data_IF_688460275476
#
_entry.id   IF_688460275476
#
_cell.length_a   1.000
_cell.length_b   1.000
_cell.length_c   1.000
_cell.angle_alpha   90.00
_cell.angle_beta   90.00
_cell.angle_gamma   90.00
#
_symmetry.space_group_name_H-M   'P 1'
#
loop_
_entity.id
_entity.type
_entity.pdbx_description
1 polymer ?
#
# COMPACT_ATOMS: atom_id res chain seq x y z
N UNK A 1 -5.80 -0.50 20.95
CA UNK A 1 -5.62 0.02 20.05
C UNK A 1 -4.10 0.62 18.70
N UNK A 2 -3.14 1.77 19.97
CA UNK A 2 -1.89 1.43 19.24
C UNK A 2 -1.06 0.46 19.27
N UNK A 3 -0.85 -0.62 19.97
CA UNK A 3 -0.37 -1.69 20.65
C UNK A 3 -0.60 -2.79 19.14
N UNK A 4 -2.12 -2.95 19.03
CA UNK A 4 -2.80 -4.09 18.41
C UNK A 4 -2.37 -3.72 16.45
N UNK A 5 -1.95 -2.36 16.49
CA UNK A 5 -1.35 -2.43 14.68
C UNK A 5 0.01 -2.22 15.02
N UNK A 6 0.85 -2.54 15.67
CA UNK A 6 2.35 -2.75 15.77
C UNK A 6 2.54 -4.11 15.91
N UNK A 7 1.63 -4.56 16.45
CA UNK A 7 1.42 -6.25 16.93
C UNK A 7 1.79 -6.90 15.74
N UNK A 8 0.33 -6.46 14.35
CA UNK A 8 0.43 -6.95 13.65
C UNK A 8 1.08 -6.24 12.33
N UNK A 9 1.99 -5.59 12.66
CA UNK A 9 3.15 -5.16 11.66
C UNK A 9 3.87 -5.98 11.03
N UNK A 10 4.44 -7.29 11.94
CA UNK A 10 5.51 -7.88 12.20
C UNK A 10 4.73 -8.96 10.90
N UNK A 11 3.06 -9.57 11.27
CA UNK A 11 2.54 -10.10 9.64
C UNK A 11 2.14 -9.22 8.77
N UNK A 12 2.49 -7.75 8.79
CA UNK A 12 2.35 -6.77 7.18
C UNK A 12 3.66 -7.02 6.61
N UNK A 13 5.34 -7.39 7.47
CA UNK A 13 6.47 -7.48 6.75
C UNK A 13 6.42 -8.83 5.98
N UNK A 14 5.29 -9.54 6.43
CA UNK A 14 5.14 -10.97 6.02
C UNK A 14 4.21 -10.81 4.52
N UNK A 15 3.17 -10.25 4.54
CA UNK A 15 1.67 -9.96 4.08
C UNK A 15 2.15 -9.95 2.75
N UNK A 16 1.31 -10.38 1.90
CA UNK A 16 1.52 -10.13 0.23
C UNK A 16 1.21 -8.69 -0.23
N UNK A 17 1.96 -8.56 -1.13
CA UNK A 17 2.30 -7.26 -1.10
C UNK A 17 2.45 -6.53 -2.73
N UNK A 18 2.15 -5.19 -3.42
CA UNK A 18 1.97 -5.16 -4.45
C UNK A 18 2.92 -3.93 -4.93
N UNK A 19 3.74 -3.72 -6.46
CA UNK A 19 4.48 -2.77 -6.49
C UNK A 19 3.69 -1.57 -6.90
N UNK A 20 3.57 -0.41 -6.60
CA UNK A 20 2.82 1.20 -6.91
C UNK A 20 3.79 1.28 -7.61
N UNK A 21 3.30 1.63 -9.18
CA UNK A 21 3.57 2.16 -10.21
C UNK A 21 3.80 3.85 -10.37
N UNK A 22 2.80 4.22 -10.15
CA UNK A 22 2.42 5.56 -10.06
C UNK A 22 1.60 5.96 -8.83
N UNK A 23 1.46 7.60 -7.99
CA UNK A 23 0.89 7.97 -7.41
C UNK A 23 0.51 9.23 -7.78
N UNK A 24 -0.59 9.86 -7.11
CA UNK A 24 -1.06 10.93 -8.23
C UNK A 24 -2.18 11.64 -6.99
N UNK A 25 -1.83 13.03 -6.81
CA UNK A 25 -2.84 13.48 -5.60
C UNK A 25 -4.29 13.95 -6.71
N UNK A 26 -5.11 13.50 -5.98
CA UNK A 26 -6.47 13.56 -7.01
C UNK A 26 -7.17 14.58 -6.66
N UNK A 27 -7.08 15.15 -5.37
CA UNK A 27 -7.47 16.73 -4.34
C UNK A 27 -6.45 17.66 -3.84
N UNK A 28 -6.21 18.70 -4.64
CA UNK A 28 -5.58 19.40 -3.93
C UNK A 28 -5.70 19.82 -2.56
N UNK A 29 -6.77 19.51 -1.80
CA UNK A 29 -7.28 20.07 -1.01
C UNK A 29 -7.79 19.03 0.42
N UNK A 30 -7.95 17.88 -0.26
CA UNK A 30 -7.96 16.53 0.45
C UNK A 30 -6.74 15.65 0.58
N UNK A 31 -6.56 14.86 1.37
CA UNK A 31 -5.14 13.91 1.28
C UNK A 31 -5.74 12.50 0.62
N UNK A 32 -6.04 12.77 -0.43
CA UNK A 32 -6.67 11.45 -1.69
C UNK A 32 -5.85 11.41 -2.42
N UNK A 33 -5.29 10.50 -2.71
CA UNK A 33 -4.20 9.87 -4.02
C UNK A 33 -4.72 9.13 -4.15
N UNK A 34 -4.20 9.22 -5.64
CA UNK A 34 -4.55 7.68 -6.52
C UNK A 34 -3.45 7.26 -7.15
N UNK A 35 -3.28 5.77 -6.75
CA UNK A 35 -2.23 5.12 -7.18
C UNK A 35 -2.32 3.79 -8.03
N UNK A 36 -1.39 3.53 -8.93
CA UNK A 36 -1.54 2.52 -9.91
C UNK A 36 -0.46 1.47 -9.38
N UNK A 37 -0.92 0.54 -9.64
CA UNK A 37 -0.33 -0.91 -9.08
C UNK A 37 0.59 -1.74 -10.40
N UNK A 38 1.06 -2.45 -10.20
CA UNK A 38 1.85 -3.45 -10.89
C UNK A 38 0.71 -4.69 -11.40
N UNK A 39 0.64 -5.00 -11.99
CA UNK A 39 -0.31 -6.48 -12.46
C UNK A 39 0.15 -7.55 -11.51
N UNK A 40 -0.44 -7.98 -10.76
CA UNK A 40 -0.47 -9.17 -9.34
C UNK A 40 0.70 -10.16 -10.73
N UNK A 41 1.84 -11.00 -9.73
CA UNK A 41 2.46 -11.96 -10.08
C UNK A 41 1.11 -13.44 -10.46
N UNK A 42 1.00 -14.18 -10.80
CA UNK A 42 0.31 -15.14 -11.02
C UNK A 42 1.42 -16.55 -10.51
N UNK A 43 2.21 -16.33 -9.68
CA UNK A 43 2.75 -17.44 -9.24
C UNK A 43 2.87 -17.49 -7.62
N UNK A 44 2.33 -18.78 -7.38
CA UNK A 44 2.03 -19.36 -6.07
C UNK A 44 2.86 -18.89 -5.06
N UNK A 45 4.35 -18.88 -5.44
CA UNK A 45 5.41 -18.77 -4.62
C UNK A 45 5.84 -17.06 -4.43
N UNK A 46 5.15 -16.70 -5.55
CA UNK A 46 5.40 -14.73 -4.97
C UNK A 46 4.22 -14.29 -4.24
N UNK A 47 5.09 -13.53 -3.47
CA UNK A 47 4.51 -12.61 -2.33
C UNK A 47 3.60 -11.35 -2.99
N UNK A 48 3.85 -11.25 -4.43
CA UNK A 48 3.67 -9.75 -5.47
C UNK A 48 2.16 -10.29 -6.18
N UNK A 49 1.28 -10.76 -5.49
CA UNK A 49 -0.27 -11.13 -5.63
C UNK A 49 -1.00 -9.92 -4.73
N UNK A 50 -1.36 -9.19 -4.69
CA UNK A 50 -2.02 -8.96 -3.54
C UNK A 50 -2.84 -7.90 -4.72
N UNK A 51 -3.83 -7.74 -4.11
CA UNK A 51 -4.75 -6.93 -5.27
C UNK A 51 -5.35 -6.07 -4.20
N UNK A 52 -5.39 -4.62 -4.05
CA UNK A 52 -5.69 -3.38 -3.27
C UNK A 52 -7.46 -3.75 -3.45
N UNK A 53 -8.04 -3.34 -2.52
CA UNK A 53 -9.59 -3.53 -2.57
C UNK A 53 -10.50 -2.44 -1.80
N UNK A 54 -11.54 -2.28 -2.01
CA UNK A 54 -12.19 -1.15 -1.04
C UNK A 54 -12.25 -1.58 0.71
N UNK A 55 -12.05 -0.70 1.18
CA UNK A 55 -12.18 -0.78 2.52
C UNK A 55 -10.88 -1.30 3.31
N UNK A 56 -9.79 -1.63 2.58
CA UNK A 56 -8.74 -2.22 2.65
C UNK A 56 -7.62 -1.27 3.55
N UNK A 57 -6.80 -1.53 4.68
CA UNK A 57 -5.84 -0.65 4.90
C UNK A 57 -4.59 -1.03 4.49
N UNK A 58 -3.84 0.40 3.77
CA UNK A 58 -2.86 -0.21 3.14
C UNK A 58 -1.18 0.42 3.79
N UNK A 59 -0.67 -0.19 3.87
CA UNK A 59 0.84 0.73 4.43
C UNK A 59 1.55 0.84 2.71
N UNK A 60 1.84 2.28 2.39
CA UNK A 60 2.46 2.19 1.26
C UNK A 60 4.22 2.40 1.79
N UNK A 61 4.82 2.51 1.60
CA UNK A 61 6.45 2.64 1.70
C UNK A 61 7.21 2.98 0.40
N UNK A 62 8.60 3.64 -0.12
CA UNK A 62 9.48 3.09 -0.80
C UNK A 62 10.39 2.34 -0.76
N UNK A 63 10.48 1.27 0.79
CA UNK A 63 10.60 0.40 0.14
C UNK A 63 10.42 -0.85 1.08
N UNK A 64 10.37 -1.95 0.71
CA UNK A 64 10.06 -3.53 0.96
C UNK A 64 10.60 -3.12 2.67
N UNK A 65 10.08 -3.11 3.91
CA UNK A 65 10.30 -3.16 4.74
C UNK A 65 10.40 -4.88 5.49
N UNK A 66 11.88 -5.02 5.62
CA UNK A 66 12.23 -6.33 6.19
C UNK A 66 11.40 -6.69 7.36
N UNK A 67 12.07 -5.61 8.23
CA UNK A 67 11.20 -5.59 9.86
C UNK A 67 10.60 -4.37 10.13
N UNK A 68 9.16 -4.68 11.11
CA UNK A 68 8.77 -3.50 11.53
C UNK A 68 9.59 -2.15 12.08
N UNK A 69 10.93 -2.46 12.50
CA UNK A 69 11.33 -1.75 12.96
C UNK A 69 11.86 -0.76 11.95
N UNK A 70 12.27 -1.34 10.50
CA UNK A 70 12.28 0.03 9.33
C UNK A 70 11.27 0.94 9.49
N UNK A 71 10.05 0.42 10.04
CA UNK A 71 8.77 1.90 9.72
C UNK A 71 8.97 2.17 11.39
N UNK A 72 9.09 2.16 12.55
CA UNK A 72 9.05 2.47 13.29
C UNK A 72 10.48 3.57 13.77
N UNK A 73 11.62 3.24 13.48
CA UNK A 73 12.73 3.61 13.51
C UNK A 73 12.76 4.78 12.58
N UNK A 74 12.07 5.00 11.84
CA UNK A 74 12.23 5.99 10.95
C UNK A 74 13.15 6.29 9.87
N UNK A 75 13.59 4.87 9.33
CA UNK A 75 14.43 4.06 8.82
C UNK A 75 14.14 4.39 7.01
N UNK A 76 12.66 4.22 7.00
CA UNK A 76 11.69 4.65 5.95
C UNK A 76 10.38 5.47 6.17
N UNK A 77 10.35 6.59 5.15
CA UNK A 77 9.18 7.09 5.43
C UNK A 77 8.01 6.03 4.91
N UNK A 78 6.62 6.36 5.27
CA UNK A 78 5.46 5.13 5.08
C UNK A 78 4.41 5.97 5.38
N UNK A 79 3.31 5.36 4.41
CA UNK A 79 2.27 6.46 4.57
C UNK A 79 0.99 4.90 4.79
N UNK A 80 0.18 5.73 5.89
CA UNK A 80 -0.45 4.71 6.03
C UNK A 80 -1.94 5.08 5.33
N UNK A 81 -2.46 4.39 4.69
CA UNK A 81 -4.20 4.74 3.97
C UNK A 81 -5.10 3.48 3.90
N UNK A 82 -6.32 4.05 3.62
CA UNK A 82 -7.38 3.40 3.44
C UNK A 82 -8.43 3.11 1.95
N UNK A 83 -8.15 2.08 1.50
CA UNK A 83 -8.79 2.08 0.31
C UNK A 83 -10.01 2.94 0.01
N UNK A 84 -9.99 3.82 -0.45
CA UNK A 84 -11.69 4.29 -0.57
C UNK A 84 -12.22 3.75 -1.81
N UNK A 85 -12.17 3.35 -2.80
CA UNK A 85 -12.55 3.11 -3.93
C UNK A 85 -11.28 1.86 -4.75
N UNK A 86 -11.66 1.34 -5.81
CA UNK A 86 -10.86 0.33 -6.69
C UNK A 86 -11.50 1.17 -7.95
N UNK A 87 -10.89 1.01 -9.29
CA UNK A 87 -11.28 1.78 -10.32
C UNK A 87 -10.48 0.67 -11.84
N UNK A 88 -11.17 -0.12 -12.23
CA UNK A 88 -10.32 -0.85 -13.50
C UNK A 88 -9.41 0.55 -14.59
N UNK A 89 -9.04 0.75 -14.34
CA UNK A 89 -7.56 1.68 -14.80
C UNK A 89 -8.56 3.57 -14.35
N UNK A 90 -7.10 4.46 -14.37
CA UNK A 90 -7.72 5.83 -14.03
C UNK A 90 -8.11 6.34 -15.73
N UNK A 91 -9.48 6.64 -15.38
CA UNK A 91 -9.74 7.64 -16.76
C UNK A 91 -9.05 8.34 -16.47
N UNK A 92 -8.40 9.23 -17.35
CA UNK A 92 -7.55 10.12 -17.86
C UNK A 92 -8.87 10.95 -18.18
N UNK A 93 -8.87 12.34 -17.99
CA UNK A 93 -9.72 13.70 -18.32
C UNK A 93 -9.00 13.93 -19.35
N UNK A 94 -9.87 13.21 -20.76
CA UNK A 94 -9.39 14.38 -22.41
C UNK A 94 -9.47 15.98 -22.12
#
# INVERSE_FOLDING_TARGET
VHADIFSSLDDYAQANFIKVTQVRNLDAKKPILGFQVAKPVKDEKSKETYVPAEHDIILMTSQKPWHVSDLTQNKASFVLGSVLESEDGFLLPG
#
